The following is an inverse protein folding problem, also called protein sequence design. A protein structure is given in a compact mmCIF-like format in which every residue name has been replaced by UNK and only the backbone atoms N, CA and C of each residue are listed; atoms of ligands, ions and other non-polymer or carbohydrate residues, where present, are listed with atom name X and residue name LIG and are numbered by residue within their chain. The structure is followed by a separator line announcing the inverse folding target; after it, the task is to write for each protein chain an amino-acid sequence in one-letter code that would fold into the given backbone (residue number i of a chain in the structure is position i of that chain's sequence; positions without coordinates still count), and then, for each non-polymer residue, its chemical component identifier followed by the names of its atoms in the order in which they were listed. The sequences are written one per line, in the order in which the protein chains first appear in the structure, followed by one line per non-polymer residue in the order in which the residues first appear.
data_IF_389072198308
#
_entry.id   IF_389072198308
#
_cell.length_a   1.000
_cell.length_b   1.000
_cell.length_c   1.000
_cell.angle_alpha   90.00
_cell.angle_beta   90.00
_cell.angle_gamma   90.00
#
_symmetry.space_group_name_H-M   'P 1'
#
loop_
_entity.id
_entity.type
_entity.pdbx_description
1 polymer ?
#
# COMPACT_ATOMS: atom_id res chain seq x y z
N UNK A 1 -29.74 -31.69 -15.68
CA UNK A 1 -29.28 -32.06 -16.71
C UNK A 1 -28.15 -31.27 -16.74
N UNK A 2 -26.99 -31.43 -16.87
CA UNK A 2 -25.51 -31.25 -17.00
C UNK A 2 -25.43 -30.12 -18.68
N UNK A 3 -24.88 -29.84 -19.20
CA UNK A 3 -24.89 -28.66 -20.08
C UNK A 3 -23.49 -29.74 -20.91
N UNK A 4 -23.79 -29.80 -22.40
CA UNK A 4 -23.05 -31.29 -22.98
C UNK A 4 -21.44 -30.67 -23.13
N UNK A 5 -20.97 -29.52 -22.71
CA UNK A 5 -19.77 -28.50 -22.77
C UNK A 5 -19.44 -28.95 -21.23
N UNK A 6 -19.79 -29.39 -20.24
CA UNK A 6 -19.70 -29.40 -19.03
C UNK A 6 -19.51 -31.52 -19.25
N UNK A 7 -20.27 -32.16 -20.08
CA UNK A 7 -19.64 -33.12 -19.84
C UNK A 7 -18.84 -33.48 -20.41
N UNK A 8 -18.34 -33.25 -21.96
CA UNK A 8 -17.14 -32.93 -22.49
C UNK A 8 -15.77 -32.86 -21.78
N UNK A 9 -15.73 -31.70 -20.95
CA UNK A 9 -14.83 -31.15 -20.22
C UNK A 9 -14.30 -31.99 -18.96
N UNK A 10 -15.51 -33.16 -18.65
CA UNK A 10 -15.07 -34.37 -17.75
C UNK A 10 -14.76 -35.57 -17.98
N UNK A 11 -15.13 -36.07 -19.22
CA UNK A 11 -14.34 -36.59 -19.80
C UNK A 11 -13.10 -37.36 -20.57
N UNK A 12 -12.51 -35.47 -20.25
CA UNK A 12 -11.21 -35.04 -20.79
C UNK A 12 -9.94 -35.23 -19.52
N UNK A 13 -9.17 -36.43 -19.21
CA UNK A 13 -8.27 -36.44 -17.91
C UNK A 13 -7.06 -34.84 -18.17
N UNK A 14 -7.11 -34.77 -19.72
CA UNK A 14 -6.00 -33.67 -20.10
C UNK A 14 -6.85 -32.13 -19.48
N UNK A 15 -8.50 -32.02 -20.16
CA UNK A 15 -9.25 -30.91 -19.72
C UNK A 15 -9.40 -30.72 -17.86
N UNK A 16 -9.46 -31.95 -16.76
CA UNK A 16 -9.70 -31.96 -16.02
C UNK A 16 -8.42 -31.38 -15.46
N UNK A 17 -6.91 -31.66 -15.67
CA UNK A 17 -5.96 -31.59 -15.27
C UNK A 17 -5.70 -29.89 -15.62
N UNK A 18 -5.57 -29.41 -16.38
CA UNK A 18 -5.38 -28.08 -16.83
C UNK A 18 -6.61 -26.98 -15.78
N UNK A 19 -8.30 -27.42 -16.02
CA UNK A 19 -8.62 -26.67 -15.06
C UNK A 19 -8.74 -26.17 -13.58
N UNK A 20 -7.95 -27.77 -13.21
CA UNK A 20 -7.49 -28.50 -11.73
C UNK A 20 -6.21 -27.21 -11.20
N UNK A 21 -5.00 -27.42 -12.68
CA UNK A 21 -4.23 -26.68 -12.58
C UNK A 21 -4.62 -25.12 -12.17
N UNK A 22 -5.22 -24.48 -13.12
CA UNK A 22 -5.90 -23.27 -13.43
C UNK A 22 -6.29 -22.79 -11.84
N UNK A 23 -7.55 -23.57 -11.73
CA UNK A 23 -8.07 -23.39 -10.05
C UNK A 23 -7.13 -23.49 -8.73
N UNK A 24 -6.43 -24.05 -8.96
CA UNK A 24 -5.14 -24.49 -7.75
C UNK A 24 -4.41 -22.72 -8.09
N UNK A 25 -3.98 -22.70 -8.75
CA UNK A 25 -3.24 -21.17 -8.98
C UNK A 25 -4.04 -19.97 -8.49
N UNK A 26 -5.08 -20.08 -9.32
CA UNK A 26 -6.27 -18.69 -8.70
C UNK A 26 -6.50 -18.83 -7.16
N UNK A 27 -6.56 -20.16 -6.82
CA UNK A 27 -6.44 -20.33 -5.52
C UNK A 27 -5.41 -19.98 -4.44
N UNK A 28 -4.18 -20.00 -5.13
CA UNK A 28 -2.90 -19.62 -4.18
C UNK A 28 -2.68 -18.31 -4.23
N UNK A 29 -3.14 -17.99 -5.47
CA UNK A 29 -3.05 -16.08 -5.55
C UNK A 29 -3.98 -15.30 -5.01
N UNK A 30 -5.35 -15.81 -4.66
CA UNK A 30 -6.20 -15.46 -4.05
C UNK A 30 -6.28 -15.29 -2.52
N UNK A 31 -4.94 -16.35 -2.29
CA UNK A 31 -4.47 -16.55 -0.58
C UNK A 31 -3.33 -16.05 -0.49
N UNK A 32 -2.61 -15.78 -1.19
CA UNK A 32 -1.35 -15.23 -1.26
C UNK A 32 -1.18 -13.34 -0.62
N UNK A 33 -1.98 -13.03 -0.43
CA UNK A 33 -1.67 -11.20 0.27
C UNK A 33 -2.07 -12.04 2.03
N UNK A 34 -1.51 -11.32 2.55
CA UNK A 34 -1.78 -11.24 3.85
C UNK A 34 -2.18 -9.58 4.52
N UNK A 35 -3.58 -9.23 4.87
CA UNK A 35 -3.83 -7.94 5.32
C UNK A 35 -3.77 -8.30 6.58
N UNK A 36 -3.53 -6.87 6.81
CA UNK A 36 -3.49 -6.36 8.48
C UNK A 36 -4.00 -5.02 8.15
N UNK A 37 -4.78 -4.63 9.20
CA UNK A 37 -5.43 -2.96 9.29
C UNK A 37 -5.10 -2.50 10.95
N UNK A 38 -4.78 -1.63 10.90
CA UNK A 38 -4.86 -0.37 12.00
C UNK A 38 -6.06 0.86 11.46
N UNK A 39 -6.58 1.16 12.96
CA UNK A 39 -6.93 2.87 12.69
C UNK A 39 -6.46 3.58 13.71
N UNK A 40 -5.87 4.41 13.06
CA UNK A 40 -5.07 5.54 13.76
C UNK A 40 -5.26 7.13 13.91
N UNK A 41 -5.64 6.97 15.35
CA UNK A 41 -6.50 9.00 15.58
C UNK A 41 -5.16 9.56 15.61
N UNK A 42 -5.14 10.83 14.96
CA UNK A 42 -3.93 11.79 15.12
C UNK A 42 -3.00 12.09 15.77
N UNK A 43 -3.65 11.39 17.04
CA UNK A 43 -2.76 11.80 18.63
C UNK A 43 -2.73 10.52 19.37
N UNK A 44 -3.03 9.43 18.86
CA UNK A 44 -2.86 8.06 19.46
C UNK A 44 -2.29 6.91 19.19
N UNK A 45 -1.86 7.11 17.85
CA UNK A 45 -1.29 5.77 17.27
C UNK A 45 0.28 5.80 16.59
N UNK A 46 0.59 4.62 17.13
CA UNK A 46 2.26 4.25 16.51
C UNK A 46 2.09 3.52 15.70
N UNK A 47 1.93 3.79 14.24
CA UNK A 47 2.31 3.25 13.05
C UNK A 47 3.15 1.94 12.78
N UNK A 48 4.32 2.75 13.61
CA UNK A 48 6.09 2.52 13.66
C UNK A 48 5.70 1.06 14.45
N UNK A 49 4.74 0.80 15.50
CA UNK A 49 5.24 -0.37 16.52
C UNK A 49 3.79 -1.59 15.67
N UNK A 50 3.17 -0.78 15.00
CA UNK A 50 2.29 -1.79 13.89
C UNK A 50 2.99 -2.20 12.66
N UNK A 51 3.52 -1.59 12.33
CA UNK A 51 4.29 -2.31 11.04
C UNK A 51 5.85 -3.24 11.65
N UNK A 52 6.33 -2.58 12.71
CA UNK A 52 7.36 -3.68 13.17
C UNK A 52 6.55 -4.99 13.54
N UNK A 53 5.20 -4.90 14.32
CA UNK A 53 4.99 -6.44 14.61
C UNK A 53 4.30 -7.29 13.21
N UNK A 54 3.44 -6.51 12.37
CA UNK A 54 3.50 -7.10 11.07
C UNK A 54 4.54 -7.33 10.55
N UNK A 55 5.00 -7.15 10.33
CA UNK A 55 6.83 -7.29 9.91
C UNK A 55 7.58 -8.58 9.94
N UNK A 56 7.60 -8.60 11.64
CA UNK A 56 7.91 -10.05 12.31
C UNK A 56 7.06 -11.50 11.81
N UNK A 57 5.73 -10.71 12.02
CA UNK A 57 4.60 -11.98 11.95
C UNK A 57 5.02 -12.77 10.12
N UNK A 58 5.56 -11.41 9.14
CA UNK A 58 5.94 -11.69 7.74
C UNK A 58 7.05 -12.43 7.57
N UNK A 59 7.86 -12.15 8.39
CA UNK A 59 9.46 -12.55 8.77
C UNK A 59 9.87 -11.55 7.67
N UNK A 60 10.02 -10.35 7.38
CA UNK A 60 10.31 -9.18 6.71
C UNK A 60 11.38 -9.00 7.06
N UNK A 61 13.11 -9.00 6.11
CA UNK A 61 14.43 -8.56 6.52
C UNK A 61 14.32 -7.58 7.05
N UNK A 62 15.26 -7.05 8.28
CA UNK A 62 14.70 -5.65 9.23
C UNK A 62 15.72 -4.55 8.32
N UNK A 63 16.62 -4.76 7.17
CA UNK A 63 16.88 -3.15 6.37
C UNK A 63 15.67 -3.36 5.46
N UNK A 64 14.81 -4.13 4.80
CA UNK A 64 13.91 -3.52 4.37
C UNK A 64 12.49 -3.00 5.48
N UNK A 65 12.27 -3.86 6.79
CA UNK A 65 11.51 -2.83 7.33
C UNK A 65 11.84 -1.24 7.95
N UNK A 66 12.96 -1.33 8.26
CA UNK A 66 13.58 0.08 8.15
C UNK A 66 13.36 1.29 7.14
N UNK A 67 13.39 0.73 5.73
CA UNK A 67 13.04 1.06 4.89
C UNK A 67 11.43 1.98 4.63
N UNK A 68 11.15 0.90 4.71
CA UNK A 68 9.51 0.76 5.22
C UNK A 68 8.92 1.81 5.82
N UNK A 69 9.47 1.85 6.80
CA UNK A 69 9.01 2.30 8.00
C UNK A 69 9.68 3.93 8.36
N UNK A 70 10.52 4.12 7.51
CA UNK A 70 10.92 5.34 6.99
C UNK A 70 10.07 6.33 6.27
N UNK A 71 9.53 5.71 5.24
CA UNK A 71 8.73 6.12 4.06
C UNK A 71 7.46 6.22 4.79
N UNK A 72 7.13 5.32 5.50
CA UNK A 72 5.45 5.71 6.16
C UNK A 72 5.66 6.78 7.08
N UNK A 73 6.80 6.81 7.69
CA UNK A 73 6.84 8.35 9.18
C UNK A 73 6.68 9.08 7.67
N UNK A 74 7.67 9.70 6.90
CA UNK A 74 7.62 10.62 6.02
C UNK A 74 6.01 11.30 5.51
N UNK A 75 5.27 9.85 4.87
CA UNK A 75 4.26 10.17 4.37
C UNK A 75 3.05 10.28 5.17
N UNK A 76 2.92 10.19 6.53
CA UNK A 76 2.35 10.53 7.74
C UNK A 76 2.49 11.13 8.19
N UNK A 77 4.08 12.35 8.27
CA UNK A 77 3.96 13.47 8.68
C UNK A 77 3.59 14.25 7.22
N UNK A 78 3.61 14.12 6.30
CA UNK A 78 3.16 15.17 5.09
C UNK A 78 1.56 14.64 5.01
N UNK A 79 0.95 13.64 5.78
CA UNK A 79 -0.44 13.79 5.36
C UNK A 79 -1.13 14.18 6.49
N UNK A 80 -0.62 14.57 7.91
CA UNK A 80 -0.98 15.08 9.23
C UNK A 80 -1.75 16.40 9.00
N UNK A 81 -0.53 17.78 8.30
CA UNK A 81 -1.34 19.33 7.95
C UNK A 81 -2.56 18.70 6.94
N UNK A 82 -2.94 17.73 6.13
CA UNK A 82 -3.66 17.75 5.02
C UNK A 82 -4.92 16.81 5.63
N UNK A 83 -5.22 17.00 7.51
CA UNK A 83 -6.25 16.29 7.91
C UNK A 83 -7.35 16.92 8.00
N UNK A 84 -8.44 16.76 7.96
CA UNK A 84 -9.91 17.88 8.50
C UNK A 84 -9.56 17.21 9.97
N UNK A 85 -10.01 18.63 10.73
CA UNK A 85 -9.93 18.50 12.32
C UNK A 85 -10.86 16.71 12.76
N UNK A 86 -10.43 15.98 13.58
CA UNK A 86 -10.67 15.39 14.46
C UNK A 86 -11.03 13.92 13.17
N UNK A 87 -10.57 13.88 12.11
CA UNK A 87 -10.12 12.60 11.57
C UNK A 87 -9.54 11.81 11.84
N UNK A 88 -9.88 10.65 11.49
CA UNK A 88 -8.43 9.54 11.66
C UNK A 88 -8.11 9.12 10.36
N UNK A 89 -6.58 8.32 10.42
CA UNK A 89 -6.22 7.58 9.56
C UNK A 89 -6.43 6.15 9.62
N UNK A 90 -6.91 5.82 7.98
CA UNK A 90 -6.85 4.11 8.20
C UNK A 90 -5.86 3.88 7.76
N UNK A 91 -5.31 2.68 8.26
CA UNK A 91 -3.80 2.05 7.48
C UNK A 91 -4.01 0.72 7.13
N UNK A 92 -3.67 0.54 6.26
CA UNK A 92 -3.94 -1.03 6.17
C UNK A 92 -2.45 -1.46 5.04
N UNK A 93 -1.72 -3.05 5.66
CA UNK A 93 -0.63 -2.83 5.35
C UNK A 93 -1.13 -4.74 5.11
N UNK A 94 -0.30 -5.06 3.63
CA UNK A 94 -0.44 -6.46 3.16
C UNK A 94 0.62 -6.89 2.60
N UNK A 95 0.87 -8.35 2.92
CA UNK A 95 2.17 -8.92 2.11
C UNK A 95 1.83 -9.84 1.22
N UNK A 96 2.62 -10.21 0.54
CA UNK A 96 2.25 -11.32 -0.70
C UNK A 96 3.54 -12.80 -0.70
N UNK A 97 4.33 -12.22 0.05
CA UNK A 97 5.53 -13.00 -0.05
C UNK A 97 7.20 -12.44 -1.20
N UNK A 98 6.51 -11.40 -1.42
CA UNK A 98 7.73 -10.27 -2.49
C UNK A 98 7.45 -8.77 -2.32
N UNK A 99 6.50 -8.55 -2.01
CA UNK A 99 5.97 -7.11 -2.09
C UNK A 99 4.87 -6.95 -0.42
N UNK A 100 5.85 -5.98 0.10
CA UNK A 100 4.70 -5.22 0.81
C UNK A 100 4.23 -3.59 0.18
N UNK A 101 2.58 -3.70 0.69
CA UNK A 101 1.86 -2.88 0.26
C UNK A 101 1.27 -1.93 1.58
N UNK A 102 1.29 -0.80 1.67
CA UNK A 102 1.12 0.12 2.70
C UNK A 102 -0.08 1.14 1.93
N UNK A 103 -1.50 1.03 2.81
CA UNK A 103 -2.44 2.06 2.23
C UNK A 103 -2.87 2.47 3.29
N UNK A 104 -2.78 4.08 3.20
CA UNK A 104 -3.71 5.08 3.98
C UNK A 104 -4.61 5.44 3.43
N UNK A 105 -6.03 5.45 3.89
CA UNK A 105 -7.06 5.97 3.98
C UNK A 105 -7.34 7.48 4.88
N UNK A 106 -7.67 8.13 4.54
CA UNK A 106 -8.50 9.31 5.52
C UNK A 106 -9.17 10.35 5.10
N UNK A 107 -9.77 11.59 5.77
CA UNK A 107 -10.66 12.62 5.31
C UNK A 107 -9.51 13.98 5.40
N UNK A 108 -9.77 14.67 4.21
CA UNK A 108 -9.38 15.49 4.05
C UNK A 108 -8.68 16.49 2.77
N UNK A 109 -7.66 17.14 2.75
CA UNK A 109 -6.80 17.48 1.46
C UNK A 109 -5.77 16.13 1.02
N UNK A 110 -5.62 16.13 -0.49
CA UNK A 110 -5.07 15.22 -0.90
C UNK A 110 -3.26 15.79 -1.07
N UNK A 111 -2.04 15.38 0.03
CA UNK A 111 -1.28 16.27 0.40
C UNK A 111 -0.46 16.51 -1.79
N UNK A 112 0.33 17.29 -1.98
CA UNK A 112 0.87 17.36 -3.04
C UNK A 112 2.41 16.66 -2.98
N UNK A 113 1.63 14.96 -3.01
CA UNK A 113 2.78 14.45 -2.81
C UNK A 113 3.53 13.98 -4.54
N UNK A 114 4.33 14.22 -4.50
CA UNK A 114 5.32 14.08 -6.21
C UNK A 114 5.11 13.08 -6.34
N UNK A 115 4.23 12.68 -7.29
CA UNK A 115 4.32 11.38 -7.99
C UNK A 115 5.25 11.75 -9.36
N UNK A 116 6.21 12.62 -9.07
CA UNK A 116 6.75 12.76 -10.27
C UNK A 116 8.21 12.75 -10.07
N UNK A 117 9.21 12.04 -10.07
CA UNK A 117 10.43 11.32 -9.73
C UNK A 117 11.49 12.34 -10.54
N UNK A 118 10.65 14.22 -10.61
CA UNK A 118 11.49 15.07 -10.62
C UNK A 118 11.90 15.79 -9.35
N UNK A 119 13.05 15.91 -8.76
CA UNK A 119 13.34 17.15 -7.64
C UNK A 119 12.15 18.34 -7.76
N UNK A 120 12.27 19.13 -6.77
CA UNK A 120 11.51 20.25 -6.84
C UNK A 120 12.93 21.39 -7.12
N UNK A 121 12.35 21.85 -8.48
CA UNK A 121 13.23 23.14 -8.71
C UNK A 121 13.26 24.05 -7.97
N UNK A 122 14.20 24.67 -7.15
CA UNK A 122 14.19 25.30 -6.18
C UNK A 122 13.89 27.03 -6.52
N UNK A 123 12.47 27.47 -7.51
CA UNK A 123 12.12 28.26 -7.40
C UNK A 123 11.19 29.02 -5.93
N UNK A 124 11.36 29.91 -5.60
CA UNK A 124 11.09 30.91 -3.85
C UNK A 124 10.19 29.87 -3.90
N UNK A 125 9.61 29.39 -3.38
CA UNK A 125 8.27 28.89 -2.59
C UNK A 125 8.72 28.75 -1.41
N UNK A 126 7.51 28.92 -0.33
CA UNK A 126 7.30 29.13 0.84
C UNK A 126 8.22 27.80 1.32
N UNK A 127 8.63 28.39 2.08
CA UNK A 127 9.97 27.27 3.54
C UNK A 127 9.07 25.70 3.13
N UNK A 128 7.85 25.98 3.70
CA UNK A 128 7.03 25.10 4.09
C UNK A 128 6.90 24.14 3.00
N UNK A 129 6.43 24.82 1.90
CA UNK A 129 6.12 23.79 0.75
C UNK A 129 7.16 23.36 -0.28
N UNK A 130 8.10 23.61 0.41
CA UNK A 130 9.56 22.97 -0.19
C UNK A 130 9.83 22.08 0.61
N UNK A 131 9.96 22.11 2.40
CA UNK A 131 10.02 20.78 3.16
C UNK A 131 8.87 19.32 2.47
N UNK A 132 7.36 19.78 2.26
CA UNK A 132 6.69 19.27 2.34
C UNK A 132 6.92 18.33 0.48
N UNK A 133 7.81 19.09 -0.14
CA UNK A 133 7.40 18.89 -1.59
C UNK A 133 8.87 17.61 -1.83
N UNK A 134 10.37 18.04 -0.81
CA UNK A 134 11.02 17.53 -0.73
C UNK A 134 10.38 16.22 -0.20
N UNK A 135 10.34 15.70 0.96
CA UNK A 135 9.89 14.79 1.49
C UNK A 135 8.78 13.71 0.77
N UNK A 136 7.83 14.43 0.14
CA UNK A 136 7.02 13.96 -0.89
C UNK A 136 7.75 12.96 -1.44
N UNK A 137 8.93 14.18 -2.48
CA UNK A 137 10.34 13.01 -3.30
C UNK A 137 11.11 12.01 -2.88
N UNK A 138 11.30 12.37 -1.87
CA UNK A 138 12.24 11.40 -0.76
C UNK A 138 11.25 10.05 -0.50
N UNK A 139 10.05 10.01 -0.23
CA UNK A 139 9.22 9.04 -0.13
C UNK A 139 9.10 8.53 -1.52
N UNK A 140 8.82 8.73 -3.00
CA UNK A 140 8.78 8.60 -4.00
C UNK A 140 9.70 7.74 -4.60
N UNK A 141 10.85 8.07 -4.26
CA UNK A 141 12.39 7.60 -4.47
C UNK A 141 12.28 6.21 -3.60
N UNK A 142 12.35 5.70 -2.31
CA UNK A 142 12.40 5.20 -1.27
C UNK A 142 11.31 4.25 -1.65
N UNK A 143 10.19 4.19 -1.74
CA UNK A 143 9.14 3.95 -2.42
C UNK A 143 9.04 2.92 -3.84
N UNK A 144 9.10 1.70 -4.27
CA UNK A 144 8.98 1.63 -5.66
C UNK A 144 8.03 1.71 -6.10
N UNK A 145 6.63 2.29 -6.11
CA UNK A 145 5.59 2.82 -6.48
C UNK A 145 4.61 3.45 -5.08
N UNK A 146 4.24 4.65 -5.63
CA UNK A 146 3.20 5.31 -4.81
C UNK A 146 2.22 5.62 -5.96
N UNK A 147 0.85 5.59 -5.34
CA UNK A 147 0.08 5.95 -6.15
C UNK A 147 -0.89 6.88 -5.17
N UNK A 148 -1.89 7.69 -5.39
CA UNK A 148 -2.39 8.95 -4.86
C UNK A 148 -3.68 9.12 -5.58
N UNK A 149 -4.86 9.40 -4.84
CA UNK A 149 -5.71 9.46 -5.53
C UNK A 149 -7.19 9.90 -4.64
N UNK A 150 -7.63 10.47 -4.66
CA UNK A 150 -9.11 11.15 -3.76
C UNK A 150 -10.48 10.44 -4.75
N UNK A 151 -11.03 10.99 -3.80
CA UNK A 151 -13.00 10.47 -3.52
C UNK A 151 -13.79 11.32 -3.10
N UNK A 152 -14.53 12.10 -3.69
CA UNK A 152 -14.87 13.21 -2.44
C UNK A 152 -13.64 13.87 -1.61
N UNK A 153 -14.41 13.83 -0.37
CA UNK A 153 -13.72 14.00 0.56
C UNK A 153 -12.28 13.13 1.04
N UNK A 154 -12.37 11.67 0.43
CA UNK A 154 -11.87 10.52 1.11
C UNK A 154 -10.50 10.48 0.06
N UNK A 155 -9.41 10.68 0.49
CA UNK A 155 -8.28 10.59 -0.05
C UNK A 155 -7.80 8.78 0.20
N UNK A 156 -6.78 8.42 -0.50
CA UNK A 156 -5.78 7.49 -0.16
C UNK A 156 -4.65 7.53 -0.95
N UNK A 157 -3.97 6.88 -0.11
CA UNK A 157 -2.56 6.80 -1.01
C UNK A 157 -2.30 5.30 -0.73
N UNK A 158 -1.57 5.08 -1.38
CA UNK A 158 -0.62 3.34 -2.13
C UNK A 158 0.71 3.56 -1.82
N UNK A 159 1.41 3.23 -1.17
CA UNK A 159 2.65 2.39 -1.49
C UNK A 159 2.84 0.94 -1.60
N UNK A 160 3.86 0.66 -2.28
CA UNK A 160 4.33 -0.91 -2.57
C UNK A 160 5.66 -0.68 -2.36
N UNK A 161 6.54 -1.80 -2.25
CA UNK A 161 7.78 -1.96 -1.63
C UNK A 161 8.22 -3.44 -2.16
N UNK A 162 9.05 -3.62 -3.48
CA UNK A 162 9.67 -5.02 -3.60
C UNK A 162 10.92 -5.25 -2.37
N UNK A 163 10.69 -6.20 -1.96
CA UNK A 163 11.78 -7.10 -1.42
C UNK A 163 12.88 -7.75 -1.81
#
# INVERSE_FOLDING_TARGET
KMPPLVRQLTNSPIAIAVVSAVGLNLFFLLGRWRYSSARFEVKEGDPRAFLEREAKLWKIPEADLHRIVAVVGDVLSTIHPCLHEGSSIDMKAGFDGYDVKVQFSYTGTLPALVTNRRPPRGELVEEQSFAAGLSGYLSGVQADRVDAGNSGDRCKILLLFNL
#
